data_IF_167500977280
#
_entry.id   IF_167500977280
#
_cell.length_a   1.000
_cell.length_b   1.000
_cell.length_c   1.000
_cell.angle_alpha   90.00
_cell.angle_beta   90.00
_cell.angle_gamma   90.00
#
_symmetry.space_group_name_H-M   'P 1'
#
loop_
_entity.id
_entity.type
_entity.pdbx_description
1 polymer ?
#
# COMPACT_ATOMS: atom_id res chain seq x y z
N UNK A 1 -4.01 -7.92 -6.64
CA UNK A 1 -2.86 -8.30 -6.91
C UNK A 1 -2.46 -9.56 -5.99
N UNK A 2 -2.38 -11.04 -6.54
CA UNK A 2 -2.60 -12.36 -5.78
C UNK A 2 -1.35 -12.62 -5.37
N UNK A 3 -0.92 -12.75 -3.90
CA UNK A 3 0.44 -12.93 -3.66
C UNK A 3 -0.17 -14.89 -3.70
N UNK A 4 0.36 -15.29 -4.48
CA UNK A 4 0.53 -16.67 -4.45
C UNK A 4 1.67 -17.06 -3.46
N UNK A 5 1.44 -17.84 -2.82
CA UNK A 5 2.57 -18.41 -1.95
C UNK A 5 3.14 -19.83 -3.52
N UNK A 6 3.91 -19.33 -4.42
CA UNK A 6 4.29 -20.20 -5.27
C UNK A 6 6.18 -20.04 -4.82
N UNK A 7 6.65 -21.11 -4.60
CA UNK A 7 7.92 -20.81 -4.45
C UNK A 7 8.69 -20.32 -5.28
N UNK A 8 8.92 -18.64 -5.32
CA UNK A 8 9.73 -18.36 -6.31
C UNK A 8 11.28 -18.27 -5.31
N UNK A 9 11.95 -18.77 -6.56
CA UNK A 9 13.23 -18.59 -6.04
C UNK A 9 13.74 -17.38 -6.22
N UNK A 10 14.28 -17.64 -4.35
CA UNK A 10 14.87 -16.51 -3.64
C UNK A 10 15.52 -15.24 -4.71
N UNK A 11 15.34 -14.26 -4.91
CA UNK A 11 15.95 -13.22 -5.85
C UNK A 11 17.18 -13.01 -4.81
N UNK A 12 18.27 -13.58 -5.25
CA UNK A 12 19.63 -12.92 -4.94
C UNK A 12 20.45 -11.67 -5.29
N UNK A 13 19.70 -10.56 -4.33
CA UNK A 13 20.34 -9.39 -4.29
C UNK A 13 21.79 -9.15 -3.89
N UNK A 14 22.77 -8.43 -4.86
CA UNK A 14 23.74 -7.96 -4.07
C UNK A 14 23.54 -6.58 -3.02
N UNK A 15 24.83 -5.88 -2.82
CA UNK A 15 24.94 -4.54 -1.94
C UNK A 15 23.89 -3.65 -2.71
N UNK A 16 24.74 -3.55 -3.93
CA UNK A 16 24.35 -2.26 -4.80
C UNK A 16 22.60 -2.49 -5.40
N UNK A 17 21.98 -3.44 -5.45
CA UNK A 17 20.32 -3.33 -5.34
C UNK A 17 19.90 -2.82 -3.88
N UNK A 18 20.18 -3.52 -3.06
CA UNK A 18 19.91 -3.56 -1.47
C UNK A 18 19.99 -1.43 -1.52
N UNK A 19 21.34 -1.25 -1.72
CA UNK A 19 21.37 0.55 -1.97
C UNK A 19 20.28 1.12 -2.52
N UNK A 20 19.94 0.61 -3.78
CA UNK A 20 19.21 1.16 -4.93
C UNK A 20 17.77 1.20 -4.46
N UNK A 21 17.04 -0.29 -3.62
CA UNK A 21 16.17 -0.68 -2.99
C UNK A 21 15.58 0.92 -2.15
N UNK A 22 16.44 0.44 -1.19
CA UNK A 22 16.70 1.52 0.01
C UNK A 22 16.53 3.41 -0.54
N UNK A 23 17.14 3.94 -1.44
CA UNK A 23 17.11 4.93 -2.28
C UNK A 23 16.25 5.22 -2.55
N UNK A 24 14.97 4.25 -3.54
CA UNK A 24 13.61 4.05 -3.51
C UNK A 24 12.75 4.35 -2.97
N UNK A 25 12.72 3.49 -1.21
CA UNK A 25 12.17 3.07 -0.59
C UNK A 25 11.71 4.50 -0.23
N UNK A 26 13.35 5.45 0.15
CA UNK A 26 12.83 7.05 0.90
C UNK A 26 12.47 8.19 0.08
N UNK A 27 12.47 7.95 -1.47
CA UNK A 27 11.71 8.57 -2.27
C UNK A 27 11.80 8.13 -3.75
N UNK A 28 11.02 7.40 -4.07
CA UNK A 28 10.79 6.95 -5.37
C UNK A 28 11.08 7.88 -6.65
N UNK A 29 10.71 9.35 -6.33
CA UNK A 29 10.58 10.57 -7.35
C UNK A 29 11.75 10.93 -7.40
N UNK A 30 12.68 10.61 -6.94
CA UNK A 30 14.31 10.88 -7.31
C UNK A 30 14.50 11.13 -8.60
N UNK A 31 15.56 11.97 -9.05
CA UNK A 31 16.15 11.19 -10.86
C UNK A 31 16.96 10.27 -10.04
N UNK A 32 17.15 9.62 -11.38
CA UNK A 32 18.09 8.37 -11.61
C UNK A 32 19.53 8.84 -11.27
N UNK A 33 19.86 9.99 -11.81
CA UNK A 33 21.45 10.68 -11.39
C UNK A 33 21.67 10.42 -10.15
N UNK A 34 20.97 10.73 -9.23
CA UNK A 34 21.03 11.39 -7.50
C UNK A 34 21.03 9.70 -6.72
N UNK A 35 20.19 8.83 -7.16
CA UNK A 35 20.32 7.44 -6.92
C UNK A 35 21.80 6.78 -6.80
N UNK A 36 22.23 7.21 -8.74
CA UNK A 36 23.76 6.86 -9.10
C UNK A 36 24.89 7.03 -8.22
N UNK A 37 24.37 9.20 -7.88
CA UNK A 37 25.44 9.29 -6.92
C UNK A 37 25.67 8.76 -5.60
N UNK A 38 24.67 7.92 -4.97
CA UNK A 38 24.42 8.22 -3.83
C UNK A 38 24.67 6.74 -3.37
N UNK A 39 24.61 6.10 -4.40
CA UNK A 39 25.06 4.06 -4.54
C UNK A 39 26.23 4.31 -4.84
N UNK A 40 27.19 5.42 -5.80
CA UNK A 40 28.25 4.99 -6.30
C UNK A 40 28.34 4.15 -7.68
N UNK A 41 27.72 4.45 -8.21
CA UNK A 41 27.16 4.11 -9.52
C UNK A 41 26.92 4.70 -10.84
N UNK A 42 27.59 4.43 -12.05
CA UNK A 42 26.68 4.75 -13.31
C UNK A 42 25.17 4.64 -13.16
N UNK A 43 25.25 6.03 -13.96
CA UNK A 43 23.51 5.93 -14.51
C UNK A 43 22.88 4.97 -15.30
N UNK A 44 23.82 4.20 -16.08
CA UNK A 44 23.49 2.98 -16.98
C UNK A 44 23.00 1.80 -16.04
N UNK A 45 24.36 1.99 -15.28
CA UNK A 45 24.23 0.56 -14.33
C UNK A 45 23.25 0.82 -13.27
N UNK A 46 22.28 1.97 -12.80
CA UNK A 46 21.09 2.16 -12.12
C UNK A 46 20.32 1.55 -12.89
N UNK A 47 19.95 2.34 -14.03
CA UNK A 47 18.47 2.13 -14.39
C UNK A 47 18.83 0.47 -15.26
N UNK A 48 19.57 -0.24 -15.55
CA UNK A 48 19.66 -1.93 -15.56
C UNK A 48 19.45 -2.59 -14.86
N UNK A 49 20.00 -2.12 -13.43
CA UNK A 49 19.72 -2.59 -12.12
C UNK A 49 18.26 -2.44 -11.83
N UNK A 50 17.82 -1.51 -12.25
CA UNK A 50 16.32 -1.02 -11.84
C UNK A 50 15.50 -1.82 -12.35
N UNK A 51 15.76 -2.18 -14.05
CA UNK A 51 14.97 -3.04 -15.42
C UNK A 51 14.78 -4.43 -14.88
N UNK A 52 16.12 -4.84 -14.42
CA UNK A 52 16.38 -6.23 -13.54
C UNK A 52 15.36 -6.33 -12.50
N UNK A 53 15.32 -5.06 -11.72
CA UNK A 53 14.32 -5.56 -10.41
C UNK A 53 12.76 -5.54 -10.66
N UNK A 54 12.37 -4.81 -11.60
CA UNK A 54 11.08 -4.66 -12.15
C UNK A 54 10.72 -6.11 -13.04
N UNK A 55 11.34 -6.79 -13.89
CA UNK A 55 11.24 -7.73 -14.68
C UNK A 55 11.07 -8.96 -13.75
N UNK A 56 12.00 -9.13 -12.69
CA UNK A 56 11.61 -10.19 -11.32
C UNK A 56 10.86 -9.41 -10.55
N UNK A 57 9.92 -8.62 -10.76
CA UNK A 57 8.39 -8.29 -10.05
C UNK A 57 8.83 -8.14 -8.60
N UNK A 58 10.29 -7.68 -8.33
CA UNK A 58 10.48 -7.55 -6.96
C UNK A 58 9.98 -6.31 -6.66
N UNK A 59 10.22 -4.70 -7.73
CA UNK A 59 9.38 -3.82 -7.79
C UNK A 59 8.13 -3.90 -8.23
N UNK A 60 7.14 -3.50 -7.41
CA UNK A 60 5.55 -3.91 -7.85
C UNK A 60 4.78 -2.84 -7.84
N UNK A 61 5.69 -1.65 -8.00
CA UNK A 61 4.72 -0.32 -8.06
C UNK A 61 4.78 0.82 -7.19
N UNK A 62 4.59 1.76 -7.59
CA UNK A 62 4.84 3.26 -6.46
C UNK A 62 3.38 3.34 -6.17
N UNK A 63 3.13 3.99 -5.10
CA UNK A 63 1.51 4.95 -5.15
C UNK A 63 2.12 5.70 -3.90
N UNK A 64 0.96 6.75 -3.93
CA UNK A 64 0.82 8.30 -3.09
C UNK A 64 0.12 7.65 -1.92
N UNK A 65 0.17 7.96 -0.83
CA UNK A 65 0.11 8.00 0.57
C UNK A 65 -0.54 9.33 1.08
N UNK A 66 -1.67 9.04 0.90
CA UNK A 66 -2.79 10.20 1.28
C UNK A 66 -3.40 9.97 2.60
N UNK A 67 -3.59 11.67 2.85
CA UNK A 67 -4.07 11.35 4.74
C UNK A 67 -5.89 11.58 4.30
N UNK A 68 -6.09 9.98 4.80
CA UNK A 68 -7.69 9.83 4.42
C UNK A 68 -8.89 10.77 5.02
N UNK A 69 -8.20 11.35 6.37
CA UNK A 69 -9.67 11.50 7.45
C UNK A 69 -9.15 12.92 7.25
N UNK A 70 -7.63 13.47 6.53
CA UNK A 70 -7.97 15.30 5.69
C UNK A 70 -9.11 15.58 4.61
N UNK A 71 -9.36 14.39 4.19
CA UNK A 71 -10.36 14.38 3.19
C UNK A 71 -11.97 14.37 3.34
N UNK A 72 -11.93 13.82 5.04
CA UNK A 72 -13.39 13.32 5.68
C UNK A 72 -13.67 11.82 5.93
N UNK A 73 -12.82 11.03 5.03
CA UNK A 73 -12.98 9.46 5.33
C UNK A 73 -12.30 9.17 6.60
N UNK A 74 -13.22 7.88 6.87
CA UNK A 74 -12.58 6.63 8.14
C UNK A 74 -12.74 5.48 7.13
N UNK A 75 -11.46 4.77 7.62
CA UNK A 75 -11.37 3.26 7.21
C UNK A 75 -11.72 2.29 7.86
N UNK A 76 -12.40 1.66 7.35
CA UNK A 76 -12.75 0.76 8.18
C UNK A 76 -12.42 -1.26 7.54
N UNK A 77 -12.34 -1.73 8.53
CA UNK A 77 -11.41 -2.91 8.38
C UNK A 77 -12.53 -4.10 8.64
N UNK A 78 -12.74 -5.05 7.48
CA UNK A 78 -13.47 -5.82 8.03
C UNK A 78 -13.30 -7.27 7.89
N UNK A 79 -13.04 -8.25 8.92
CA UNK A 79 -12.38 -8.95 8.95
C UNK A 79 -13.41 -10.06 8.77
N UNK A 80 -13.50 -11.47 7.95
CA UNK A 80 -14.68 -12.46 7.49
C UNK A 80 -13.72 -13.31 7.44
N UNK A 81 -15.22 -14.07 8.15
CA UNK A 81 -15.28 -15.36 8.16
C UNK A 81 -16.25 -16.04 7.45
N UNK A 82 -16.05 -16.63 6.15
CA UNK A 82 -17.46 -17.45 5.57
C UNK A 82 -17.67 -18.78 5.20
N UNK A 83 -18.46 -19.65 4.90
CA UNK A 83 -19.18 -20.74 5.37
C UNK A 83 -18.29 -21.79 3.98
N UNK A 84 -18.13 -21.01 3.19
CA UNK A 84 -17.80 -21.86 2.25
C UNK A 84 -16.99 -21.13 1.37
N UNK A 85 -15.98 -21.76 0.58
CA UNK A 85 -14.93 -21.00 -1.04
C UNK A 85 -15.85 -20.62 -1.52
N UNK A 86 -17.44 -20.57 -2.16
CA UNK A 86 -18.15 -20.39 -2.71
C UNK A 86 -18.32 -18.73 -2.99
N UNK A 87 -18.87 -18.99 -1.48
CA UNK A 87 -19.13 -17.39 -0.95
C UNK A 87 -17.63 -16.08 -0.58
N UNK A 88 -16.64 -16.97 -0.28
CA UNK A 88 -15.45 -16.50 0.05
C UNK A 88 -15.45 -15.65 -1.81
N UNK A 89 -15.21 -16.54 -2.78
CA UNK A 89 -15.33 -16.09 -3.91
C UNK A 89 -16.42 -14.79 -4.51
N UNK A 90 -17.58 -14.64 -3.58
CA UNK A 90 -18.54 -13.85 -4.24
C UNK A 90 -17.79 -12.57 -3.73
N UNK A 91 -17.63 -12.79 -2.66
CA UNK A 91 -16.95 -11.26 -1.73
C UNK A 91 -15.81 -11.07 -1.98
N UNK A 92 -15.04 -11.72 -2.58
CA UNK A 92 -13.92 -11.11 -3.94
C UNK A 92 -14.49 -10.80 -4.54
N UNK A 93 -15.07 -11.36 -5.41
CA UNK A 93 -15.72 -10.45 -6.86
C UNK A 93 -16.14 -9.36 -7.06
N UNK A 94 -16.92 -9.55 -5.86
CA UNK A 94 -17.61 -7.79 -5.30
C UNK A 94 -16.59 -6.95 -4.61
N UNK A 95 -15.96 -6.70 -3.63
CA UNK A 95 -14.87 -6.14 -3.65
C UNK A 95 -14.41 -5.81 -4.44
N UNK A 96 -13.29 -6.42 -5.25
CA UNK A 96 -12.50 -5.80 -6.76
C UNK A 96 -13.19 -4.83 -7.37
N UNK A 97 -14.45 -5.73 -8.19
CA UNK A 97 -15.22 -4.16 -8.71
C UNK A 97 -16.07 -2.91 -7.95
N UNK A 98 -16.00 -2.96 -6.43
CA UNK A 98 -15.80 -1.98 -5.65
C UNK A 98 -15.65 -0.98 -5.69
N UNK A 99 -15.69 0.54 -5.89
CA UNK A 99 -15.15 1.76 -6.11
C UNK A 99 -14.97 2.03 -4.55
N UNK A 100 -15.25 1.59 -3.44
CA UNK A 100 -15.28 2.27 -2.05
C UNK A 100 -14.15 1.41 -1.35
N UNK A 101 -13.96 0.09 -1.92
CA UNK A 101 -12.70 -0.84 -1.64
C UNK A 101 -11.40 -0.58 -1.78
N UNK A 102 -10.57 -0.41 -0.72
CA UNK A 102 -9.31 0.41 -1.30
C UNK A 102 -8.15 -0.80 -0.39
N UNK A 103 -8.16 -1.69 -0.29
CA UNK A 103 -7.82 -3.02 -0.13
C UNK A 103 -8.68 -4.58 0.13
N UNK A 104 -8.27 -5.25 0.20
CA UNK A 104 -8.50 -6.91 0.15
C UNK A 104 -7.31 -7.81 0.49
N UNK A 105 -7.20 -8.10 1.58
CA UNK A 105 -6.27 -8.70 1.94
C UNK A 105 -6.70 -10.31 2.46
N UNK A 106 -6.23 -11.55 2.04
CA UNK A 106 -6.25 -12.85 2.05
C UNK A 106 -5.12 -13.27 3.34
N UNK A 107 -5.91 -14.29 4.39
CA UNK A 107 -5.25 -14.45 5.17
C UNK A 107 -4.94 -15.88 5.68
N UNK A 108 -4.24 -16.67 5.87
CA UNK A 108 -4.14 -17.71 6.80
C UNK A 108 -5.31 -17.39 8.32
N UNK A 109 -5.87 -18.62 8.56
CA UNK A 109 -6.84 -18.49 9.80
C UNK A 109 -8.02 -18.46 9.67
N UNK A 110 -8.74 -18.09 11.08
CA UNK A 110 -10.10 -18.00 11.14
C UNK A 110 -10.72 -17.20 10.49
N UNK A 111 -10.31 -15.86 10.71
CA UNK A 111 -10.72 -14.53 9.20
C UNK A 111 -9.84 -14.65 8.20
N UNK A 112 -10.56 -15.23 6.91
CA UNK A 112 -9.56 -15.38 5.91
C UNK A 112 -9.45 -14.23 4.66
N UNK A 113 -10.44 -13.29 5.16
CA UNK A 113 -10.68 -12.22 4.35
C UNK A 113 -10.43 -10.92 5.08
N UNK A 114 -9.66 -10.20 4.95
CA UNK A 114 -9.82 -8.27 5.33
C UNK A 114 -10.15 -7.65 4.35
N UNK A 115 -11.16 -7.01 4.08
CA UNK A 115 -11.97 -5.67 3.47
C UNK A 115 -11.55 -4.36 3.84
N UNK A 116 -10.77 -3.78 3.49
CA UNK A 116 -11.14 -2.26 3.56
C UNK A 116 -11.99 -1.24 2.71
N UNK A 117 -13.09 -0.95 3.64
CA UNK A 117 -13.65 0.11 2.95
C UNK A 117 -13.81 1.61 3.35
N UNK A 118 -13.66 2.36 2.73
CA UNK A 118 -13.73 4.07 2.51
C UNK A 118 -15.19 4.79 3.00
N UNK A 119 -15.48 5.17 4.16
CA UNK A 119 -16.87 5.78 3.99
C UNK A 119 -16.98 6.70 5.02
N UNK A 120 -17.44 7.76 4.98
CA UNK A 120 -17.65 9.66 6.03
C UNK A 120 -18.09 8.94 6.92
N UNK A 121 -19.30 8.63 6.89
CA UNK A 121 -19.65 7.84 8.57
C UNK A 121 -20.07 6.74 8.55
N UNK A 122 -21.04 6.34 9.83
CA UNK A 122 -21.01 4.80 9.98
C UNK A 122 -21.70 4.31 9.23
N UNK A 123 -22.92 5.12 8.50
CA UNK A 123 -24.64 4.72 7.92
C UNK A 123 -23.80 5.00 6.73
N UNK A 124 -23.26 5.08 6.31
CA UNK A 124 -22.32 5.01 4.74
C UNK A 124 -21.89 3.76 4.78
N UNK A 125 -21.00 3.77 5.83
CA UNK A 125 -19.98 2.16 5.73
C UNK A 125 -21.11 1.31 6.03
N UNK A 126 -22.29 1.44 6.87
CA UNK A 126 -23.31 0.15 7.09
C UNK A 126 -23.71 -0.35 5.72
N UNK A 127 -24.22 1.14 4.55
CA UNK A 127 -25.29 0.83 3.33
C UNK A 127 -24.57 0.02 2.69
N UNK A 128 -22.68 0.23 2.46
CA UNK A 128 -21.68 0.09 1.78
C UNK A 128 -21.07 -1.82 1.96
N UNK A 129 -21.14 -2.22 2.98
CA UNK A 129 -20.94 -3.58 3.55
C UNK A 129 -22.38 -4.28 3.63
N UNK A 130 -23.72 -3.63 3.82
CA UNK A 130 -24.56 -4.37 3.04
C UNK A 130 -24.39 -5.05 1.76
N UNK A 131 -24.30 -4.05 0.52
CA UNK A 131 -24.14 -3.99 -0.74
C UNK A 131 -22.58 -5.13 -0.88
N UNK A 132 -22.06 -4.88 0.18
CA UNK A 132 -20.66 -6.17 -0.30
C UNK A 132 -20.98 -7.57 -0.12
N UNK A 133 -21.96 -7.76 1.17
CA UNK A 133 -22.23 -8.84 1.76
C UNK A 133 -23.44 -9.54 1.03
N UNK A 134 -24.39 -9.03 0.49
CA UNK A 134 -25.47 -9.27 -0.09
C UNK A 134 -25.55 -10.58 -0.71
N UNK A 135 -26.78 -10.94 -0.56
CA UNK A 135 -26.71 -12.79 -0.79
C UNK A 135 -25.22 -13.83 -0.63
N UNK A 136 -24.90 -13.57 0.88
CA UNK A 136 -23.44 -14.25 1.21
C UNK A 136 -24.13 -14.20 2.63
N UNK A 137 -23.87 -15.63 3.27
CA UNK A 137 -23.98 -16.20 4.18
C UNK A 137 -22.57 -16.19 4.97
N UNK A 138 -22.11 -15.02 6.04
CA UNK A 138 -21.05 -14.62 6.63
C UNK A 138 -20.90 -15.56 7.93
N UNK A 139 -20.41 -16.40 8.39
CA UNK A 139 -20.13 -16.96 9.53
C UNK A 139 -20.33 -16.01 10.95
N UNK A 140 -19.08 -15.52 10.63
CA UNK A 140 -18.40 -14.28 11.68
C UNK A 140 -17.75 -13.21 11.47
N UNK A 141 -18.03 -12.06 11.48
CA UNK A 141 -17.26 -11.01 11.27
C UNK A 141 -16.61 -9.94 12.15
N UNK A 142 -15.80 -9.04 11.86
CA UNK A 142 -15.23 -7.85 12.88
C UNK A 142 -15.28 -7.02 12.32
N UNK A 143 -15.64 -5.82 12.84
CA UNK A 143 -15.66 -4.09 12.28
C UNK A 143 -14.73 -3.88 13.22
N UNK A 144 -13.53 -3.06 12.27
CA UNK A 144 -12.87 -2.34 13.13
C UNK A 144 -12.73 -0.76 12.44
N UNK A 145 -12.00 0.48 13.29
CA UNK A 145 -12.46 1.62 12.50
C UNK A 145 -10.38 1.93 12.76
N UNK A 146 -9.91 2.13 11.72
CA UNK A 146 -8.48 2.56 11.95
C UNK A 146 -8.49 4.03 12.15
N UNK A 147 -8.07 3.80 13.68
CA UNK A 147 -8.25 5.36 14.74
C UNK A 147 -6.28 6.17 14.22
N UNK A 148 -5.77 5.40 14.00
CA UNK A 148 -4.10 5.79 13.48
C UNK A 148 -3.25 4.42 13.56
N UNK A 149 -2.35 5.11 12.54
CA UNK A 149 -0.81 4.48 11.93
C UNK A 149 0.23 4.71 12.83
N UNK A 150 0.81 4.21 13.62
CA UNK A 150 1.84 4.59 14.08
C UNK A 150 3.42 4.41 13.98
N UNK A 151 2.64 3.35 12.51
CA UNK A 151 4.12 2.95 11.90
C UNK A 151 3.45 2.08 10.86
N UNK A 152 4.43 2.82 9.48
CA UNK A 152 4.33 1.89 8.73
C UNK A 152 5.37 2.16 7.27
N UNK A 153 6.08 0.82 7.44
CA UNK A 153 7.42 0.84 7.11
C UNK A 153 6.91 -0.08 5.62
N UNK A 154 7.59 -0.12 4.68
CA UNK A 154 7.72 -1.27 3.68
C UNK A 154 8.75 -2.31 3.80
N UNK A 155 9.39 -1.85 4.03
CA UNK A 155 10.48 -2.82 4.48
C UNK A 155 11.12 -2.03 6.12
N UNK A 156 11.12 -3.74 6.93
CA UNK A 156 11.71 -3.17 8.49
C UNK A 156 13.59 -3.44 8.15
N UNK A 157 13.90 -2.13 8.92
CA UNK A 157 15.23 -1.91 8.82
C UNK A 157 16.24 -3.64 8.55
N UNK A 158 15.89 -4.70 9.47
CA UNK A 158 16.44 -5.62 9.75
C UNK A 158 16.47 -6.17 8.88
N UNK A 159 15.63 -6.02 7.20
CA UNK A 159 15.52 -6.87 6.46
C UNK A 159 16.83 -6.15 5.28
N UNK A 160 17.36 -4.91 5.82
CA UNK A 160 18.41 -4.68 4.77
C UNK A 160 20.04 -4.63 5.95
N UNK A 161 20.77 -5.87 5.34
CA UNK A 161 21.71 -5.86 6.49
C UNK A 161 23.08 -4.66 7.12
N UNK A 162 22.84 -4.20 5.51
CA UNK A 162 23.91 -2.80 5.51
C UNK A 162 23.45 -1.45 6.10
N UNK A 163 21.96 -1.44 6.53
CA UNK A 163 21.62 -0.37 6.73
C UNK A 163 22.09 0.49 7.72
N UNK A 164 23.27 0.04 8.99
CA UNK A 164 23.43 0.43 10.45
C UNK A 164 23.85 2.09 10.43
N UNK A 165 23.94 2.71 9.06
CA UNK A 165 24.36 4.03 9.05
C UNK A 165 23.42 5.21 8.32
N UNK A 166 22.23 4.58 8.25
CA UNK A 166 20.98 5.41 7.95
C UNK A 166 20.63 6.33 8.69
N UNK A 167 21.24 8.01 8.52
CA UNK A 167 20.61 9.27 9.51
C UNK A 167 19.47 8.78 9.20
N UNK A 168 18.32 8.36 9.89
CA UNK A 168 16.73 8.23 10.33
C UNK A 168 16.41 9.44 10.55
N UNK A 169 17.09 10.40 11.18
CA UNK A 169 16.69 11.73 11.76
C UNK A 169 15.88 12.81 10.27
N UNK A 170 16.58 12.52 9.47
CA UNK A 170 15.67 12.69 8.01
C UNK A 170 14.36 12.59 7.63
N UNK A 171 13.88 11.13 7.89
CA UNK A 171 12.90 11.01 7.32
C UNK A 171 11.96 11.50 8.81
N UNK A 172 12.14 11.44 10.02
CA UNK A 172 11.23 12.39 10.88
C UNK A 172 10.99 13.52 10.64
N UNK A 173 12.22 14.28 10.26
CA UNK A 173 12.21 16.03 9.81
C UNK A 173 11.13 16.28 9.12
N UNK A 174 10.83 15.01 7.75
CA UNK A 174 10.07 15.27 6.78
C UNK A 174 8.92 15.21 7.24
N UNK A 175 8.52 14.25 7.92
CA UNK A 175 7.24 13.85 8.69
C UNK A 175 6.44 15.23 9.35
N UNK A 176 7.46 15.61 10.29
CA UNK A 176 7.29 16.74 11.22
C UNK A 176 7.33 18.38 11.12
N UNK A 177 7.59 18.27 9.85
CA UNK A 177 7.44 19.95 9.31
C UNK A 177 5.79 20.67 8.65
N UNK A 178 5.35 19.74 8.44
CA UNK A 178 3.43 19.80 7.99
C UNK A 178 3.28 20.43 9.11
N UNK A 179 3.19 21.54 9.98
CA UNK A 179 2.76 22.01 10.35
C UNK A 179 1.12 22.65 9.80
N UNK A 180 0.62 22.23 10.59
CA UNK A 180 -1.39 22.70 9.57
C UNK A 180 -1.48 23.83 8.92
N UNK A 181 -1.40 24.09 8.15
CA UNK A 181 -2.46 25.51 7.31
C UNK A 181 -3.53 24.61 6.77
N UNK A 182 -4.75 24.91 7.23
CA UNK A 182 -6.42 24.45 7.05
C UNK A 182 -6.28 24.90 5.50
N UNK A 183 -5.64 24.01 5.16
CA UNK A 183 -5.99 24.36 3.02
C UNK A 183 -7.25 23.28 3.07
N UNK A 184 -8.23 23.94 2.54
CA UNK A 184 -9.76 23.11 2.37
C UNK A 184 -9.12 22.64 0.72
N UNK A 185 -9.56 21.15 0.89
CA UNK A 185 -9.31 20.36 -0.54
C UNK A 185 -10.17 20.61 -1.34
N UNK A 186 -10.03 20.94 -2.86
CA UNK A 186 -11.15 21.50 -3.67
C UNK A 186 -11.36 20.50 -4.55
N UNK A 187 -12.54 20.17 -5.63
CA UNK A 187 -12.48 19.41 -6.47
C UNK A 187 -11.58 18.75 -7.34
N UNK A 188 -10.57 20.01 -7.93
CA UNK A 188 -9.59 19.89 -9.00
C UNK A 188 -8.23 18.91 -7.85
N UNK A 189 -8.15 19.43 -6.76
CA UNK A 189 -7.01 18.34 -5.86
C UNK A 189 -7.62 16.97 -5.87
N UNK A 190 -9.19 16.83 -5.92
CA UNK A 190 -9.58 15.05 -5.56
C UNK A 190 -9.08 14.82 -7.11
N UNK A 191 -9.16 15.80 -8.53
CA UNK A 191 -8.88 15.03 -9.52
C UNK A 191 -7.87 14.67 -9.48
N UNK A 192 -6.86 15.29 -9.26
CA UNK A 192 -5.41 15.46 -9.69
C UNK A 192 -4.79 14.11 -8.65
N UNK A 193 -5.29 13.78 -7.35
CA UNK A 193 -4.98 12.61 -6.43
C UNK A 193 -5.38 11.42 -7.14
N UNK A 194 -6.51 11.19 -8.10
CA UNK A 194 -7.33 10.51 -8.53
C UNK A 194 -6.49 9.83 -9.75
N UNK A 195 -5.93 11.03 -10.57
CA UNK A 195 -5.38 10.91 -11.77
C UNK A 195 -3.84 9.83 -11.31
N UNK A 196 -3.43 10.72 -10.49
CA UNK A 196 -1.95 10.18 -9.49
C UNK A 196 -2.35 8.93 -8.87
N UNK A 197 -3.27 8.47 -8.48
CA UNK A 197 -3.79 6.80 -8.08
C UNK A 197 -3.86 6.14 -9.37
N UNK A 198 -4.31 6.17 -10.13
CA UNK A 198 -4.46 5.80 -11.50
C UNK A 198 -2.96 5.09 -12.31
N UNK A 199 -1.99 6.14 -12.34
CA UNK A 199 -0.72 5.99 -13.02
C UNK A 199 0.20 5.17 -11.87
N UNK A 200 0.15 4.41 -11.16
CA UNK A 200 0.75 3.48 -10.53
C UNK A 200 -0.15 2.42 -11.02
N UNK A 201 -0.58 2.10 -11.57
CA UNK A 201 -1.41 0.41 -12.11
C UNK A 201 -0.90 0.30 -13.58
N UNK A 202 -0.34 0.75 -14.35
CA UNK A 202 1.04 0.98 -15.69
C UNK A 202 2.25 0.50 -15.33
#
# INVERSE_FOLDING_TARGET
MRVLTHKNPELILDTKDWRILQELILNVRQPISQIAKKCLLSRQSVEYRLKQLDENKLIIGSRTVVNNKKLGYKSYHIFLEVHTPHEEKKILDRAEKAEFCNAIIVYSGKYKLEISIMARDEAEFLRLYQELIADVRIRNDVVLVLLEGIKSEVLPRKCFPEMKDINTEKFEKSTKKNKEKKQSVDENDLRILHSLSKRSEE
#
